data_IF_503472291265
#
_entry.id   IF_503472291265
#
_cell.length_a   1.000
_cell.length_b   1.000
_cell.length_c   1.000
_cell.angle_alpha   90.00
_cell.angle_beta   90.00
_cell.angle_gamma   90.00
#
_symmetry.space_group_name_H-M   'P 1'
#
loop_
_entity.id
_entity.type
_entity.pdbx_description
1 polymer ?
#
# COMPACT_ATOMS: atom_id res chain seq x y z
N UNK A 1 -37.17 21.31 36.31
CA UNK A 1 -38.68 21.13 35.58
C UNK A 1 -38.67 21.21 34.38
N UNK A 2 -38.36 20.64 33.38
CA UNK A 2 -38.71 20.50 31.77
C UNK A 2 -37.96 19.45 30.86
N UNK A 3 -39.42 19.48 30.32
CA UNK A 3 -39.69 18.23 29.85
C UNK A 3 -38.70 17.96 28.09
N UNK A 4 -38.65 16.86 27.74
CA UNK A 4 -38.11 16.83 26.15
C UNK A 4 -39.49 16.10 25.11
N UNK A 5 -39.65 17.10 23.90
CA UNK A 5 -40.71 17.32 23.47
C UNK A 5 -40.52 15.51 22.13
N UNK A 6 -40.87 15.10 22.14
CA UNK A 6 -41.08 13.68 21.36
C UNK A 6 -41.54 13.69 19.76
N UNK A 7 -39.83 13.67 19.06
CA UNK A 7 -40.12 13.71 17.55
C UNK A 7 -39.21 12.89 16.97
N UNK A 8 -38.93 11.81 17.57
CA UNK A 8 -38.61 10.38 16.61
C UNK A 8 -39.36 9.28 17.20
N UNK A 9 -40.75 8.99 16.78
CA UNK A 9 -41.40 7.75 16.76
C UNK A 9 -42.22 7.63 15.80
N UNK A 10 -41.84 6.34 15.15
CA UNK A 10 -42.65 5.77 14.22
C UNK A 10 -41.40 5.53 12.50
N UNK A 11 -40.89 4.29 12.66
CA UNK A 11 -40.88 4.00 11.21
C UNK A 11 -40.83 2.37 11.45
N UNK A 12 -41.75 1.76 10.89
CA UNK A 12 -42.09 -0.19 10.89
C UNK A 12 -41.73 -0.20 10.10
N UNK A 13 -41.20 -1.81 10.11
CA UNK A 13 -40.68 -2.11 8.78
C UNK A 13 -41.50 -2.87 7.70
N UNK A 14 -41.28 -2.92 6.40
CA UNK A 14 -41.79 -3.95 5.30
C UNK A 14 -41.57 -5.31 5.53
N UNK A 15 -42.46 -5.85 5.67
CA UNK A 15 -42.70 -7.52 5.53
C UNK A 15 -42.79 -7.85 4.11
N UNK A 16 -42.77 -8.41 3.40
CA UNK A 16 -43.17 -9.10 2.25
C UNK A 16 -42.17 -10.11 1.52
N UNK A 17 -42.88 -11.21 1.82
CA UNK A 17 -42.01 -12.33 0.51
C UNK A 17 -42.66 -12.34 -0.21
N UNK A 18 -42.13 -13.07 -1.59
CA UNK A 18 -42.54 -13.65 -2.84
C UNK A 18 -41.76 -14.49 -3.24
N UNK A 19 -41.77 -15.81 -3.35
CA UNK A 19 -41.40 -17.01 -3.65
C UNK A 19 -41.82 -16.99 -5.37
N UNK A 20 -41.04 -17.20 -6.16
CA UNK A 20 -41.21 -18.10 -7.78
C UNK A 20 -40.08 -19.05 -7.96
N UNK A 21 -39.88 -19.92 -7.71
CA UNK A 21 -39.80 -21.34 -8.40
C UNK A 21 -39.69 -21.53 -9.84
N UNK A 22 -38.65 -21.48 -10.73
CA UNK A 22 -38.45 -22.22 -11.92
C UNK A 22 -37.27 -22.98 -11.83
N UNK A 23 -37.63 -24.09 -11.99
CA UNK A 23 -36.74 -25.57 -12.44
C UNK A 23 -36.35 -25.39 -14.23
N UNK A 24 -35.00 -25.33 -14.20
CA UNK A 24 -34.95 -26.53 -15.12
C UNK A 24 -33.92 -27.20 -15.61
N UNK A 25 -33.56 -28.63 -15.26
CA UNK A 25 -32.49 -29.29 -16.12
C UNK A 25 -32.23 -29.21 -17.19
N UNK A 26 -30.92 -29.50 -17.16
CA UNK A 26 -30.30 -30.46 -18.51
C UNK A 26 -28.97 -29.95 -19.23
N UNK A 27 -27.78 -30.95 -18.87
CA UNK A 27 -26.92 -31.37 -19.31
C UNK A 27 -25.89 -30.52 -20.59
N UNK A 28 -24.25 -30.67 -20.80
CA UNK A 28 -23.71 -30.52 -21.40
C UNK A 28 -22.38 -30.28 -21.14
N UNK A 29 -21.63 -31.07 -20.88
CA UNK A 29 -20.12 -30.57 -21.11
C UNK A 29 -19.30 -30.18 -22.54
N UNK A 30 -18.52 -28.97 -22.28
CA UNK A 30 -17.32 -29.39 -23.12
C UNK A 30 -16.69 -27.99 -22.41
N UNK A 31 -15.57 -27.99 -21.58
CA UNK A 31 -14.03 -27.57 -22.40
C UNK A 31 -14.06 -26.08 -22.91
N UNK A 32 -13.70 -24.75 -21.88
CA UNK A 32 -13.60 -23.59 -22.44
C UNK A 32 -12.18 -23.45 -22.26
N UNK A 33 -11.33 -22.91 -23.43
CA UNK A 33 -9.96 -22.76 -23.59
C UNK A 33 -9.39 -21.47 -23.05
N UNK A 34 -8.30 -21.31 -22.65
CA UNK A 34 -7.36 -20.41 -22.05
C UNK A 34 -6.96 -18.88 -23.15
N UNK A 35 -6.58 -17.89 -22.65
CA UNK A 35 -6.87 -16.81 -23.22
C UNK A 35 -5.57 -16.44 -24.19
N UNK A 36 -5.76 -15.83 -25.21
CA UNK A 36 -4.88 -15.57 -26.38
C UNK A 36 -4.02 -14.39 -25.96
N UNK A 37 -2.34 -14.86 -26.31
CA UNK A 37 -1.67 -13.69 -26.21
C UNK A 37 -1.14 -13.52 -27.63
N UNK A 38 -1.51 -11.79 -27.41
CA UNK A 38 -1.13 -11.26 -28.58
C UNK A 38 0.70 -10.34 -28.49
N UNK A 39 0.90 -11.28 -29.62
CA UNK A 39 2.41 -10.44 -30.42
C UNK A 39 2.00 -9.68 -31.12
N UNK A 40 2.68 -8.51 -30.57
CA UNK A 40 3.27 -7.52 -31.37
C UNK A 40 4.15 -7.87 -32.62
N UNK A 41 3.72 -7.37 -33.70
CA UNK A 41 4.93 -7.89 -34.83
C UNK A 41 5.45 -6.65 -35.34
N UNK A 42 6.68 -6.36 -35.54
CA UNK A 42 7.59 -5.21 -35.59
C UNK A 42 8.13 -5.17 -37.04
N UNK A 43 8.40 -3.97 -37.82
CA UNK A 43 9.04 -3.90 -39.11
C UNK A 43 8.26 -4.11 -40.16
N UNK A 44 8.08 -2.49 -40.68
CA UNK A 44 7.82 -2.27 -42.34
C UNK A 44 7.50 -0.59 -41.95
N UNK A 45 8.93 0.01 -42.14
CA UNK A 45 8.85 1.41 -42.35
C UNK A 45 9.84 1.75 -43.58
N UNK A 46 9.44 2.23 -44.72
CA UNK A 46 9.97 2.11 -45.86
C UNK A 46 11.22 3.56 -45.41
N UNK A 47 11.92 3.37 -45.70
CA UNK A 47 13.56 4.57 -45.59
C UNK A 47 13.24 5.58 -46.92
N UNK A 48 13.81 6.95 -46.58
CA UNK A 48 13.73 8.14 -47.19
C UNK A 48 14.98 7.91 -48.00
N UNK A 49 14.78 8.17 -49.62
CA UNK A 49 15.69 8.23 -50.51
C UNK A 49 16.65 9.66 -50.43
N UNK A 50 17.77 9.01 -50.56
CA UNK A 50 18.84 10.61 -50.69
C UNK A 50 18.92 10.81 -52.09
N UNK A 51 18.47 11.86 -52.89
CA UNK A 51 19.24 12.40 -53.55
C UNK A 51 20.66 13.08 -53.80
N UNK A 52 21.36 12.61 -54.13
CA UNK A 52 23.21 13.29 -54.08
C UNK A 52 22.98 13.96 -55.72
N UNK A 53 22.91 15.11 -55.46
CA UNK A 53 23.19 16.15 -56.46
C UNK A 53 24.57 16.16 -57.05
N UNK A 54 25.00 16.18 -58.46
CA UNK A 54 25.87 16.21 -59.08
C UNK A 54 26.75 17.52 -58.86
N UNK A 55 27.89 18.24 -58.52
CA UNK A 55 28.68 19.48 -58.43
C UNK A 55 28.92 19.75 -60.10
N UNK A 56 28.49 19.90 -60.91
CA UNK A 56 28.80 20.41 -62.06
C UNK A 56 29.88 21.49 -61.62
N UNK A 57 31.53 21.27 -61.97
CA UNK A 57 32.55 22.29 -62.25
C UNK A 57 33.03 22.64 -63.42
N UNK A 58 32.15 23.79 -63.95
CA UNK A 58 32.47 24.53 -64.58
C UNK A 58 33.23 25.66 -64.86
N UNK A 59 34.38 25.88 -65.64
CA UNK A 59 36.12 26.70 -65.97
C UNK A 59 35.28 27.86 -66.90
N UNK A 60 35.50 28.82 -66.28
CA UNK A 60 36.00 29.92 -67.28
C UNK A 60 34.97 31.39 -67.69
N UNK A 61 35.31 32.58 -66.83
CA UNK A 61 34.65 33.59 -67.98
C UNK A 61 35.62 35.01 -67.40
N UNK A 62 36.94 34.93 -67.98
CA UNK A 62 37.35 36.25 -67.60
C UNK A 62 36.28 37.30 -68.85
N UNK A 63 36.15 39.01 -67.71
CA UNK A 63 35.90 39.88 -68.32
C UNK A 63 34.17 40.53 -68.16
N UNK A 64 33.82 40.81 -67.22
CA UNK A 64 32.74 42.19 -67.13
C UNK A 64 32.98 42.90 -66.16
N UNK A 65 33.62 44.05 -66.49
CA UNK A 65 33.72 45.14 -64.78
C UNK A 65 32.80 45.44 -65.19
N UNK A 66 31.67 45.22 -64.24
CA UNK A 66 30.65 45.83 -64.03
C UNK A 66 30.35 46.35 -62.72
N UNK A 67 29.76 47.90 -63.38
CA UNK A 67 30.07 49.04 -61.93
C UNK A 67 29.18 49.01 -61.14
N UNK A 68 30.05 48.61 -60.11
CA UNK A 68 29.47 48.55 -58.54
C UNK A 68 28.39 49.28 -58.39
N UNK A 69 26.54 49.15 -57.94
CA UNK A 69 25.70 50.40 -57.37
C UNK A 69 26.38 50.62 -56.37
N UNK A 70 26.28 51.86 -55.84
CA UNK A 70 26.65 52.42 -55.01
C UNK A 70 25.77 52.16 -53.84
N UNK A 71 26.29 51.34 -52.49
CA UNK A 71 26.16 50.60 -51.73
C UNK A 71 25.53 51.34 -50.66
N UNK A 72 24.17 51.56 -50.21
CA UNK A 72 23.48 52.11 -49.24
C UNK A 72 24.09 51.83 -48.57
N UNK A 73 24.72 52.97 -47.26
CA UNK A 73 24.78 52.44 -45.90
C UNK A 73 23.75 51.83 -45.07
N UNK A 74 24.31 50.63 -44.60
CA UNK A 74 23.42 49.64 -43.93
C UNK A 74 23.34 50.46 -42.76
N UNK A 75 21.90 50.43 -42.26
CA UNK A 75 21.83 50.40 -40.50
C UNK A 75 22.56 50.01 -40.06
N UNK A 76 22.90 50.58 -38.66
CA UNK A 76 23.63 49.81 -37.64
C UNK A 76 22.39 48.57 -37.28
N UNK A 77 23.27 47.51 -36.85
CA UNK A 77 22.23 45.96 -36.50
C UNK A 77 21.48 46.54 -35.20
N UNK A 78 20.21 46.10 -34.82
CA UNK A 78 19.72 45.98 -33.58
C UNK A 78 20.87 45.63 -32.89
N UNK A 79 20.72 45.81 -31.48
CA UNK A 79 21.65 45.70 -30.18
C UNK A 79 20.88 44.45 -30.04
N UNK A 80 21.88 43.74 -29.95
CA UNK A 80 21.57 41.64 -29.44
C UNK A 80 20.32 42.10 -28.91
N UNK A 81 19.69 41.35 -28.09
CA UNK A 81 18.87 41.25 -27.46
C UNK A 81 19.65 41.01 -25.84
N UNK A 82 19.51 41.71 -24.90
CA UNK A 82 20.12 41.12 -23.25
C UNK A 82 19.01 39.81 -22.91
N UNK A 83 19.90 38.82 -23.15
CA UNK A 83 19.14 37.71 -22.58
C UNK A 83 19.24 38.10 -21.25
N UNK A 84 17.66 38.60 -20.99
CA UNK A 84 17.73 38.48 -19.09
C UNK A 84 17.55 36.82 -18.77
N UNK A 85 18.77 36.29 -18.43
CA UNK A 85 18.39 34.63 -18.02
C UNK A 85 17.32 34.55 -16.95
N UNK A 86 16.23 34.36 -17.37
CA UNK A 86 14.86 34.18 -15.88
C UNK A 86 15.16 33.23 -15.21
N UNK A 87 15.43 33.19 -13.84
CA UNK A 87 15.88 32.33 -13.09
C UNK A 87 15.37 31.41 -12.63
N UNK A 88 16.26 30.03 -13.24
CA UNK A 88 15.60 28.67 -13.36
C UNK A 88 14.85 28.20 -12.63
N UNK A 89 13.56 27.69 -13.22
CA UNK A 89 12.64 27.45 -11.94
C UNK A 89 12.85 25.92 -11.61
N UNK A 90 13.22 25.92 -10.25
CA UNK A 90 14.01 24.79 -9.80
C UNK A 90 12.23 24.03 -9.05
N UNK A 91 12.27 22.35 -8.81
CA UNK A 91 11.19 21.99 -8.03
C UNK A 91 11.99 21.26 -7.64
N UNK A 92 11.23 20.76 -6.36
CA UNK A 92 11.35 19.58 -5.43
C UNK A 92 12.05 18.19 -6.22
N UNK A 93 11.81 17.93 -7.64
CA UNK A 93 12.69 16.54 -8.00
C UNK A 93 13.85 16.89 -8.60
N UNK A 94 14.44 18.24 -9.11
CA UNK A 94 15.52 18.32 -8.86
C UNK A 94 16.76 18.37 -8.33
N UNK A 95 15.85 18.26 -6.74
CA UNK A 95 16.92 17.96 -5.84
C UNK A 95 17.59 16.53 -6.15
N UNK A 96 19.03 16.14 -5.67
CA UNK A 96 19.05 14.44 -5.60
C UNK A 96 18.40 13.18 -4.83
N UNK A 97 17.99 12.29 -4.91
CA UNK A 97 17.54 11.34 -4.34
C UNK A 97 17.81 10.84 -2.96
N UNK A 98 19.05 11.41 -2.35
CA UNK A 98 19.90 11.31 -1.45
C UNK A 98 18.70 12.17 -0.45
N UNK A 99 19.12 13.44 -0.76
CA UNK A 99 18.12 14.63 -0.56
C UNK A 99 16.71 14.69 0.09
N UNK A 100 16.01 14.16 -1.16
CA UNK A 100 14.98 13.76 -0.93
C UNK A 100 14.53 12.67 0.30
N UNK A 101 15.22 11.97 0.18
CA UNK A 101 15.07 11.18 0.98
C UNK A 101 14.99 11.01 2.98
N UNK A 102 16.37 12.15 2.76
CA UNK A 102 16.84 12.95 3.97
C UNK A 102 15.33 13.53 4.55
N UNK A 103 15.09 13.81 3.89
CA UNK A 103 13.62 15.20 3.89
C UNK A 103 12.78 14.56 4.00
N UNK A 104 12.29 13.11 3.76
CA UNK A 104 11.43 12.58 3.85
C UNK A 104 11.52 11.41 5.39
N UNK A 105 12.18 11.19 5.50
CA UNK A 105 13.02 10.70 6.87
C UNK A 105 12.60 11.65 8.02
N UNK A 106 13.26 12.99 7.99
CA UNK A 106 12.56 13.91 8.61
C UNK A 106 10.86 14.38 9.11
N UNK A 107 10.17 14.23 7.65
CA UNK A 107 9.14 14.14 8.02
C UNK A 107 8.42 13.14 8.41
N UNK A 108 8.95 12.11 8.69
CA UNK A 108 8.10 10.63 9.38
C UNK A 108 8.65 10.24 10.58
N UNK A 109 9.43 11.12 11.41
CA UNK A 109 10.09 10.80 12.52
C UNK A 109 9.51 10.37 13.58
N UNK A 110 8.11 11.20 13.35
CA UNK A 110 7.05 11.15 14.97
C UNK A 110 5.95 10.81 13.92
N UNK A 111 6.17 10.03 13.24
CA UNK A 111 4.76 9.69 12.43
C UNK A 111 3.78 8.21 12.75
N UNK A 112 3.04 8.50 13.53
CA UNK A 112 2.46 6.94 13.98
C UNK A 112 0.93 6.63 12.87
N UNK A 113 1.46 5.05 12.54
CA UNK A 113 0.42 4.45 11.39
C UNK A 113 -0.30 3.50 12.44
N UNK A 114 -1.46 4.14 12.03
CA UNK A 114 -2.71 3.36 13.14
C UNK A 114 -3.14 2.32 12.04
N UNK A 115 -3.47 0.87 12.46
CA UNK A 115 -3.65 0.09 12.02
C UNK A 115 -5.21 -0.32 12.04
N UNK A 116 -6.25 0.14 11.00
CA UNK A 116 -7.75 -0.01 11.71
C UNK A 116 -8.42 -0.89 10.95
N UNK A 117 -9.36 -1.42 11.68
CA UNK A 117 -10.48 -2.63 11.41
C UNK A 117 -10.98 -1.94 9.89
N UNK A 118 -10.90 -3.79 9.06
CA UNK A 118 -11.81 -3.96 8.25
C UNK A 118 -12.93 -2.81 7.79
N UNK A 119 -13.47 -2.85 8.99
CA UNK A 119 -15.24 -2.22 9.39
C UNK A 119 -15.17 -0.34 9.28
N UNK A 120 -13.83 0.14 9.20
CA UNK A 120 -13.39 1.54 8.91
C UNK A 120 -13.57 1.56 7.23
N UNK A 121 -15.01 1.84 6.96
CA UNK A 121 -15.28 2.44 5.69
C UNK A 121 -13.97 3.68 4.90
N UNK A 122 -13.22 3.85 5.54
CA UNK A 122 -12.50 4.84 4.60
C UNK A 122 -10.81 4.25 4.40
N UNK A 123 -10.66 3.84 3.65
CA UNK A 123 -9.74 3.47 3.30
C UNK A 123 -8.68 4.50 3.46
N UNK A 124 -8.10 4.45 4.04
CA UNK A 124 -6.66 5.41 4.78
C UNK A 124 -6.07 5.08 4.63
N UNK A 125 -5.17 6.00 3.38
CA UNK A 125 -3.54 6.07 2.91
C UNK A 125 -2.75 6.91 4.64
N UNK A 126 -1.68 5.96 4.75
CA UNK A 126 -1.02 5.77 5.92
C UNK A 126 -0.63 7.02 6.10
N UNK A 127 0.04 7.82 5.12
CA UNK A 127 0.26 9.17 5.38
C UNK A 127 -0.03 9.89 3.69
N UNK A 128 0.29 11.30 4.44
CA UNK A 128 0.28 12.48 2.98
C UNK A 128 0.88 11.87 1.81
N UNK A 129 2.35 11.60 1.83
CA UNK A 129 3.29 11.66 1.01
C UNK A 129 2.55 10.28 0.28
N UNK A 130 1.85 9.86 0.62
CA UNK A 130 1.66 8.40 -0.78
C UNK A 130 0.49 9.07 -1.39
N UNK A 131 0.31 10.25 -1.45
CA UNK A 131 -1.12 10.65 -2.47
C UNK A 131 -0.22 11.90 -2.97
N UNK A 132 0.93 12.31 -2.80
CA UNK A 132 1.65 13.54 -3.78
C UNK A 132 1.73 13.27 -5.26
N UNK A 133 2.83 12.52 -5.38
CA UNK A 133 2.74 11.62 -6.85
C UNK A 133 3.70 10.06 -6.35
N UNK A 134 3.23 8.92 -7.66
CA UNK A 134 3.82 8.07 -8.23
C UNK A 134 5.61 7.73 -7.41
N UNK A 135 6.09 9.15 -8.00
CA UNK A 135 7.53 9.21 -7.16
C UNK A 135 7.92 8.88 -6.18
N UNK A 136 7.30 10.27 -5.36
CA UNK A 136 6.87 10.25 -3.79
C UNK A 136 6.78 8.66 -3.32
N UNK A 137 5.70 8.29 -3.60
CA UNK A 137 4.91 7.06 -2.96
C UNK A 137 5.88 5.93 -3.37
N UNK A 138 6.80 6.00 -4.07
CA UNK A 138 7.77 4.29 -4.33
C UNK A 138 8.97 5.08 -3.57
N UNK A 139 9.28 6.26 -3.48
CA UNK A 139 10.56 6.88 -2.63
C UNK A 139 10.16 6.73 -0.82
N UNK A 140 8.61 6.82 -0.42
CA UNK A 140 8.39 7.15 1.03
C UNK A 140 7.88 5.45 1.77
N UNK A 141 7.35 4.71 0.86
CA UNK A 141 6.47 3.28 1.20
C UNK A 141 7.83 2.79 1.94
N UNK A 142 9.40 2.16 1.65
CA UNK A 142 9.95 1.55 2.06
C UNK A 142 10.59 2.38 3.38
N UNK A 143 10.37 3.75 3.38
CA UNK A 143 10.75 4.20 4.78
C UNK A 143 9.60 4.27 5.65
N UNK A 144 8.50 4.15 5.36
CA UNK A 144 7.86 4.18 6.13
C UNK A 144 7.43 2.96 6.99
N UNK A 145 7.89 1.67 5.86
CA UNK A 145 7.39 0.13 6.79
C UNK A 145 8.33 0.15 7.38
N UNK A 146 10.10 0.90 7.47
CA UNK A 146 11.20 0.13 8.09
C UNK A 146 11.24 1.38 8.93
N UNK A 147 10.86 2.27 9.24
CA UNK A 147 11.07 3.42 10.51
C UNK A 147 9.64 4.11 11.06
N UNK A 148 8.62 4.22 10.75
CA UNK A 148 7.47 4.75 11.14
C UNK A 148 7.29 3.62 12.17
N UNK A 149 6.66 4.32 13.24
CA UNK A 149 5.82 2.93 14.34
C UNK A 149 4.49 2.88 13.76
N UNK A 150 4.62 1.24 13.80
CA UNK A 150 3.04 0.96 13.57
C UNK A 150 2.39 0.22 14.72
N UNK A 151 1.10 0.68 14.68
CA UNK A 151 0.26 0.53 15.93
C UNK A 151 -0.82 -0.65 14.99
N UNK A 152 -1.06 -1.48 15.70
CA UNK A 152 -2.48 -2.29 15.94
C UNK A 152 -3.48 -2.75 16.84
N UNK A 153 -4.66 -2.42 16.61
CA UNK A 153 -5.34 -2.79 18.28
C UNK A 153 -5.94 -3.97 17.69
N UNK A 154 -6.15 -5.15 18.61
CA UNK A 154 -6.09 -6.39 18.13
C UNK A 154 -7.67 -6.93 19.22
N UNK A 155 -9.02 -6.68 19.04
CA UNK A 155 -9.78 -7.17 20.03
C UNK A 155 -10.17 -8.54 20.26
N UNK A 156 -10.37 -9.40 21.02
CA UNK A 156 -10.68 -10.25 21.30
C UNK A 156 -10.11 -11.28 20.35
N UNK A 157 -8.46 -11.24 20.12
CA UNK A 157 -7.84 -11.87 19.24
C UNK A 157 -8.28 -12.00 17.83
N UNK A 158 -8.99 -11.04 17.31
CA UNK A 158 -9.21 -11.40 15.83
C UNK A 158 -8.24 -10.03 15.03
N UNK A 159 -7.65 -10.89 13.97
CA UNK A 159 -6.90 -10.47 13.55
C UNK A 159 -6.72 -9.60 12.09
N UNK A 160 -8.24 -9.47 11.64
CA UNK A 160 -8.76 -9.67 10.16
C UNK A 160 -8.58 -7.96 10.35
N UNK A 161 -8.24 -6.97 10.88
CA UNK A 161 -7.67 -5.65 10.34
C UNK A 161 -6.22 -5.89 9.93
N UNK A 162 -5.34 -6.56 11.15
CA UNK A 162 -3.98 -6.82 11.33
C UNK A 162 -3.55 -7.26 9.56
N UNK A 163 -4.18 -7.98 8.78
CA UNK A 163 -4.21 -9.58 7.97
C UNK A 163 -4.41 -8.43 6.64
N UNK A 164 -5.96 -7.94 6.72
CA UNK A 164 -5.93 -7.05 5.89
C UNK A 164 -5.18 -5.51 5.09
N UNK A 165 -4.69 -5.10 6.52
CA UNK A 165 -3.37 -4.05 6.17
C UNK A 165 -2.18 -4.97 5.82
N UNK A 166 -1.62 -5.72 6.05
CA UNK A 166 -0.56 -6.78 5.91
C UNK A 166 -0.73 -7.15 4.22
N UNK A 167 -1.88 -7.74 4.01
CA UNK A 167 -2.03 -7.94 2.70
C UNK A 167 -1.72 -6.90 1.77
N UNK A 168 -1.79 -5.63 1.77
CA UNK A 168 -1.75 -4.37 0.93
C UNK A 168 -0.60 -4.15 0.63
N UNK A 169 0.42 -4.95 1.54
CA UNK A 169 2.00 -4.73 1.27
C UNK A 169 2.48 -5.26 0.63
N UNK A 170 3.12 -5.13 -0.65
CA UNK A 170 3.45 -6.54 -1.81
C UNK A 170 4.31 -7.33 -1.15
N UNK A 171 4.88 -8.73 -1.61
CA UNK A 171 5.40 -9.64 -0.75
C UNK A 171 7.24 -9.44 -1.19
N UNK A 172 7.26 -8.36 -1.64
CA UNK A 172 9.09 -7.96 -1.85
C UNK A 172 9.35 -6.72 -0.86
N UNK A 173 7.92 -6.09 -0.33
CA UNK A 173 8.15 -4.82 0.53
C UNK A 173 8.25 -5.42 1.54
N UNK A 174 7.73 -6.45 2.25
CA UNK A 174 7.33 -6.97 3.61
C UNK A 174 8.98 -6.90 4.31
N UNK A 175 9.98 -7.20 3.37
CA UNK A 175 11.62 -7.05 4.13
C UNK A 175 11.79 -5.83 5.00
N UNK A 176 10.66 -4.72 4.80
CA UNK A 176 11.17 -3.26 5.13
C UNK A 176 10.73 -3.27 6.49
N UNK A 177 9.71 -4.12 6.80
CA UNK A 177 9.04 -4.48 7.86
C UNK A 177 10.15 -5.32 8.81
N UNK A 178 10.63 -5.75 9.11
CA UNK A 178 11.84 -6.63 9.13
C UNK A 178 12.46 -5.95 9.88
N UNK A 179 13.25 -4.83 9.37
CA UNK A 179 14.33 -3.68 10.02
C UNK A 179 13.64 -2.78 10.49
N UNK A 180 12.31 -3.02 10.90
CA UNK A 180 11.58 -1.69 11.86
C UNK A 180 11.17 -2.68 13.55
N UNK A 181 11.61 -1.83 14.56
CA UNK A 181 11.76 -2.40 15.59
C UNK A 181 10.48 -1.70 16.71
N UNK A 182 9.74 -0.42 15.97
CA UNK A 182 8.40 0.06 16.41
C UNK A 182 7.72 -0.59 15.69
N UNK A 183 7.16 -1.84 16.21
CA UNK A 183 6.09 -2.75 15.70
C UNK A 183 5.00 -2.94 16.40
N UNK A 184 4.34 -2.54 16.69
CA UNK A 184 3.20 -3.09 18.22
C UNK A 184 1.62 -3.63 17.95
N UNK A 185 1.49 -4.76 18.45
CA UNK A 185 -0.05 -5.25 18.90
C UNK A 185 -0.25 -4.76 19.76
N UNK A 186 -1.12 -3.94 19.92
CA UNK A 186 -1.94 -3.90 21.53
C UNK A 186 -3.04 -4.78 21.12
N UNK A 187 -3.51 -6.06 21.99
CA UNK A 187 -4.16 -6.89 22.45
C UNK A 187 -5.09 -6.38 23.38
N UNK A 188 -7.03 -6.09 23.20
CA UNK A 188 -7.69 -5.75 23.88
C UNK A 188 -8.59 -7.15 23.96
N UNK A 189 -9.66 -6.80 25.20
CA UNK A 189 -10.75 -7.82 25.10
C UNK A 189 -11.52 -6.55 25.20
N UNK A 190 -13.25 -7.51 25.15
CA UNK A 190 -14.30 -7.02 25.05
C UNK A 190 -14.79 -7.08 26.69
N UNK A 191 -15.48 -6.25 27.56
CA UNK A 191 -16.26 -6.44 29.02
C UNK A 191 -17.65 -7.86 28.56
N UNK A 192 -17.78 -7.70 26.97
CA UNK A 192 -19.35 -8.22 26.79
C UNK A 192 -19.82 -9.54 27.19
N UNK A 193 -19.44 -9.93 28.56
CA UNK A 193 -20.11 -11.36 28.59
C UNK A 193 -21.67 -11.40 28.56
N UNK A 194 -22.35 -10.94 27.88
CA UNK A 194 -23.79 -10.73 27.78
C UNK A 194 -24.68 -10.92 26.47
N UNK A 195 -24.00 -10.75 25.61
CA UNK A 195 -24.53 -10.56 24.07
C UNK A 195 -24.74 -12.61 23.76
N UNK A 196 -25.91 -13.10 23.37
CA UNK A 196 -26.23 -14.01 22.56
C UNK A 196 -25.26 -13.88 21.22
N UNK A 197 -24.78 -13.06 20.64
CA UNK A 197 -24.05 -13.15 19.83
C UNK A 197 -22.52 -14.34 19.72
N UNK A 198 -21.80 -14.50 18.90
CA UNK A 198 -20.89 -15.97 18.54
C UNK A 198 -20.32 -15.52 19.59
N UNK A 199 -19.98 -16.58 20.31
CA UNK A 199 -18.91 -17.35 21.36
C UNK A 199 -18.05 -15.86 21.75
N UNK A 200 -17.40 -15.68 22.91
CA UNK A 200 -16.47 -14.65 23.53
C UNK A 200 -14.97 -15.97 23.00
N UNK A 201 -14.20 -15.14 21.60
CA UNK A 201 -13.43 -16.03 21.03
C UNK A 201 -13.61 -15.11 19.52
N UNK A 202 -12.99 -14.26 19.39
CA UNK A 202 -13.03 -13.83 17.84
C UNK A 202 -12.76 -14.57 17.08
N UNK A 203 -13.23 -14.10 15.42
CA UNK A 203 -12.74 -14.96 14.75
C UNK A 203 -11.62 -16.10 14.20
N UNK A 204 -11.83 -17.03 15.19
CA UNK A 204 -10.68 -18.14 15.41
C UNK A 204 -10.30 -18.46 13.48
N UNK A 205 -10.32 -18.23 12.77
CA UNK A 205 -10.17 -18.14 11.29
C UNK A 205 -8.97 -17.01 11.50
N UNK A 206 -9.25 -16.01 11.75
CA UNK A 206 -8.22 -14.74 11.89
C UNK A 206 -7.10 -14.97 12.60
N UNK A 207 -7.08 -15.89 13.90
CA UNK A 207 -6.12 -15.68 14.49
C UNK A 207 -5.39 -16.70 14.20
N UNK A 208 -6.08 -18.24 13.80
CA UNK A 208 -5.56 -19.42 13.12
C UNK A 208 -4.41 -19.01 12.20
N UNK A 209 -4.53 -18.04 11.04
CA UNK A 209 -3.92 -17.48 9.92
C UNK A 209 -2.91 -16.65 10.48
N UNK A 210 -2.98 -15.85 11.72
CA UNK A 210 -2.14 -15.27 11.76
C UNK A 210 -0.83 -16.41 12.29
N UNK A 211 -1.00 -17.21 13.26
CA UNK A 211 -0.28 -17.86 13.81
C UNK A 211 0.42 -18.39 12.48
N UNK A 212 -0.44 -19.21 11.55
CA UNK A 212 0.37 -20.10 10.49
C UNK A 212 1.18 -19.10 9.79
N UNK A 213 0.94 -18.07 9.71
CA UNK A 213 1.80 -16.92 8.90
C UNK A 213 3.21 -16.56 9.91
N UNK A 214 3.18 -16.32 11.01
CA UNK A 214 4.02 -16.06 12.16
C UNK A 214 5.03 -17.39 12.00
N UNK A 215 4.16 -18.68 12.00
CA UNK A 215 4.97 -20.14 11.90
C UNK A 215 5.95 -20.09 10.71
N UNK A 216 5.61 -19.28 9.92
CA UNK A 216 6.30 -19.85 8.04
C UNK A 216 7.82 -19.35 8.10
N UNK A 217 8.27 -20.11 8.17
CA UNK A 217 10.42 -19.69 8.38
C UNK A 217 11.03 -18.70 7.04
N UNK A 218 9.65 -18.94 5.67
CA UNK A 218 10.08 -18.54 4.75
C UNK A 218 9.55 -17.11 4.11
N UNK A 219 8.73 -16.72 4.90
CA UNK A 219 8.24 -15.43 5.04
C UNK A 219 9.05 -14.38 5.86
N UNK A 220 8.72 -13.30 5.67
CA UNK A 220 9.48 -12.13 6.44
C UNK A 220 9.05 -12.20 7.77
N UNK A 221 9.32 -11.96 8.46
CA UNK A 221 9.02 -12.28 10.02
C UNK A 221 9.57 -10.79 11.08
N UNK A 222 8.68 -9.93 10.56
CA UNK A 222 8.73 -8.88 11.72
C UNK A 222 9.05 -8.49 12.52
N UNK A 223 9.26 -8.01 13.78
CA UNK A 223 9.40 -7.82 15.32
C UNK A 223 8.31 -7.39 16.04
N UNK A 224 6.70 -8.02 15.82
CA UNK A 224 5.57 -7.41 16.11
C UNK A 224 6.09 -7.41 17.75
N UNK A 225 5.84 -6.31 18.89
CA UNK A 225 5.77 -6.63 20.24
C UNK A 225 4.62 -6.45 20.74
N UNK A 226 4.03 -7.35 21.19
CA UNK A 226 2.74 -7.46 22.08
C UNK A 226 2.78 -6.71 23.21
N UNK A 227 1.39 -6.28 23.65
CA UNK A 227 0.83 -5.43 24.64
C UNK A 227 -0.29 -5.28 25.13
N UNK A 228 -0.83 -5.05 26.14
CA UNK A 228 -2.28 -4.93 26.48
C UNK A 228 -2.60 -5.03 28.00
N UNK A 229 -4.14 -4.99 28.27
CA UNK A 229 -4.23 -5.42 29.55
C UNK A 229 -4.56 -6.76 29.69
N UNK A 230 -4.61 -7.33 30.72
CA UNK A 230 -4.94 -8.90 31.19
C UNK A 230 -6.57 -8.89 30.61
N UNK A 231 -6.71 -9.94 29.86
CA UNK A 231 -7.82 -10.35 29.36
C UNK A 231 -8.92 -10.90 30.76
N UNK A 232 -10.41 -10.58 30.18
CA UNK A 232 -11.05 -11.52 31.24
C UNK A 232 -10.85 -13.31 31.45
N UNK A 233 -10.87 -13.44 32.68
CA UNK A 233 -10.68 -14.99 33.02
C UNK A 233 -11.18 -15.89 31.89
N UNK A 234 -12.45 -15.83 31.72
CA UNK A 234 -13.06 -16.71 30.93
C UNK A 234 -12.26 -17.10 29.21
N UNK A 235 -12.03 -15.43 28.82
CA UNK A 235 -11.21 -15.71 27.35
C UNK A 235 -9.37 -16.05 27.81
N UNK A 236 -8.95 -15.85 29.07
CA UNK A 236 -7.37 -16.06 29.21
C UNK A 236 -8.04 -17.39 29.53
N UNK A 237 -8.28 -18.43 30.25
CA UNK A 237 -8.54 -19.72 30.29
C UNK A 237 -8.98 -20.59 28.82
N UNK A 238 -9.75 -19.68 28.04
CA UNK A 238 -10.10 -20.42 27.08
C UNK A 238 -8.53 -20.34 25.93
N UNK A 239 -7.91 -19.50 25.78
CA UNK A 239 -6.66 -18.82 25.07
C UNK A 239 -5.49 -20.25 25.78
N UNK A 240 -5.10 -19.87 27.15
CA UNK A 240 -4.85 -21.66 27.83
C UNK A 240 -5.01 -22.12 27.04
N UNK A 241 -6.19 -22.66 27.49
CA UNK A 241 -6.38 -23.97 26.45
C UNK A 241 -6.24 -24.59 25.35
N UNK A 242 -5.93 -23.57 24.19
CA UNK A 242 -5.71 -23.65 23.04
C UNK A 242 -4.83 -23.37 22.55
N UNK A 243 -3.26 -22.80 23.68
CA UNK A 243 -2.20 -23.15 23.43
C UNK A 243 -1.38 -24.20 23.94
N UNK A 244 -2.16 -24.88 24.93
CA UNK A 244 -1.98 -26.14 25.58
C UNK A 244 -2.12 -27.19 24.76
N UNK A 245 -2.72 -27.24 23.69
CA UNK A 245 -3.71 -28.24 22.76
C UNK A 245 -2.84 -28.24 21.12
N UNK A 246 -1.98 -27.13 21.42
CA UNK A 246 -1.59 -26.90 20.12
C UNK A 246 -0.29 -28.03 19.59
N UNK A 247 -0.39 -28.30 18.62
CA UNK A 247 1.06 -29.26 18.52
C UNK A 247 1.86 -28.64 17.75
N UNK A 248 1.71 -27.52 17.12
CA UNK A 248 2.70 -27.49 16.00
C UNK A 248 3.45 -26.27 16.56
N UNK A 249 5.15 -26.63 16.85
CA UNK A 249 5.84 -25.54 17.47
C UNK A 249 5.66 -23.86 17.59
N UNK A 250 6.02 -23.43 16.02
CA UNK A 250 5.82 -22.49 15.68
C UNK A 250 4.71 -21.64 15.76
N UNK A 251 3.35 -22.20 15.72
CA UNK A 251 2.24 -21.67 15.95
C UNK A 251 1.59 -21.48 17.47
N UNK A 252 2.45 -22.67 18.13
CA UNK A 252 2.59 -22.54 19.94
C UNK A 252 3.31 -21.31 20.35
N UNK A 253 4.72 -21.36 20.19
CA UNK A 253 5.52 -20.18 20.12
C UNK A 253 4.78 -19.28 20.06
N UNK A 254 4.60 -18.66 19.21
CA UNK A 254 4.27 -17.13 18.72
C UNK A 254 2.79 -17.14 19.55
N UNK A 255 2.00 -18.11 20.05
CA UNK A 255 0.69 -17.85 21.16
C UNK A 255 1.22 -17.65 22.16
N UNK A 256 2.15 -18.46 22.34
CA UNK A 256 2.70 -17.92 24.16
C UNK A 256 2.96 -16.61 24.41
N UNK A 257 3.84 -15.94 23.00
CA UNK A 257 4.70 -14.83 23.34
C UNK A 257 3.19 -13.63 23.40
N UNK A 258 2.42 -14.11 22.75
CA UNK A 258 1.21 -13.43 22.70
C UNK A 258 0.65 -13.29 23.99
N UNK A 259 0.59 -14.68 24.88
CA UNK A 259 -0.31 -14.28 25.95
C UNK A 259 0.72 -13.99 27.47
N UNK A 260 1.94 -14.03 27.08
CA UNK A 260 2.70 -13.72 27.90
C UNK A 260 3.07 -12.40 28.15
N UNK A 261 2.89 -11.92 27.09
CA UNK A 261 3.11 -9.80 27.07
C UNK A 261 1.63 -9.21 27.58
N UNK A 262 0.36 -10.54 27.32
CA UNK A 262 -0.92 -9.72 28.27
C UNK A 262 -1.11 -10.26 29.72
N UNK A 263 -0.09 -10.72 30.47
CA UNK A 263 0.14 -11.38 32.01
C UNK A 263 -0.44 -12.92 32.07
N UNK A 264 -0.69 -13.79 31.00
CA UNK A 264 -0.88 -14.70 30.75
C UNK A 264 0.12 -15.51 30.99
N UNK A 265 0.31 -16.54 32.23
CA UNK A 265 1.34 -17.08 32.01
C UNK A 265 1.20 -18.61 32.15
N UNK A 266 2.10 -18.56 30.96
CA UNK A 266 1.90 -20.58 30.54
C UNK A 266 3.08 -21.24 30.72
N UNK A 267 3.32 -22.09 31.81
CA UNK A 267 4.45 -22.48 32.26
C UNK A 267 4.84 -23.60 30.91
N UNK A 268 5.94 -23.60 30.27
CA UNK A 268 6.44 -24.79 29.22
C UNK A 268 6.59 -26.14 29.96
N UNK A 269 5.51 -27.05 29.62
CA UNK A 269 6.09 -28.35 29.85
C UNK A 269 6.81 -28.64 28.72
N UNK A 270 8.06 -28.54 28.57
CA UNK A 270 9.38 -29.50 27.99
C UNK A 270 8.68 -30.45 27.83
N UNK A 271 8.84 -31.23 27.10
CA UNK A 271 9.50 -32.76 26.39
C UNK A 271 10.48 -32.85 25.77
#
# INVERSE_FOLDING_TARGET
MTAPDPRWAKAQPPSGSQTTTTTNSSTGGTISPAPAVLKANRNDMPKPTQQSAPVAIARSAIGQMQLMPNLRPLKPAPPKPVIIEEPKKTNFFDLPAELRIEIYKLVLDSVVIHVLPPQSHVRHCPHALNLTSRQVRNEVIPIIHATCEIRAVVTDFNFVGLLAWLDRIPSQDQRFLEKNDRLSIRLCTSNNTNGNGPAPGGDAGSLRRWLTMRADPYRAQPRWHYTGPSPNRKIANDMKRKAKRMSEIGKKHEMITMLSAVGMVIRYQSV
#
